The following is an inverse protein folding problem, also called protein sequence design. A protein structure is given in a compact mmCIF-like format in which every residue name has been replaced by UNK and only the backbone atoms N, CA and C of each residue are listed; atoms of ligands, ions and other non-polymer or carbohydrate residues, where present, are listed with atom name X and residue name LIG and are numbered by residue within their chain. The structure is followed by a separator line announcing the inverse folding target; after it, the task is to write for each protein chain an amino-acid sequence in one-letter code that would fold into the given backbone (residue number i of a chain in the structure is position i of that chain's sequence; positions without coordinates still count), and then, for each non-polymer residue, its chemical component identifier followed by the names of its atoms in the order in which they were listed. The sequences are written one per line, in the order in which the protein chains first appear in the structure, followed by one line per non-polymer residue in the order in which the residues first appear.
data_IF_244203354751
#
_entry.id   IF_244203354751
#
_cell.length_a   1.000
_cell.length_b   1.000
_cell.length_c   1.000
_cell.angle_alpha   90.00
_cell.angle_beta   90.00
_cell.angle_gamma   90.00
#
_symmetry.space_group_name_H-M   'P 1'
#
loop_
_entity.id
_entity.type
_entity.pdbx_description
1 polymer ?
#
# COMPACT_ATOMS: atom_id res chain seq x y z
N UNK A 1 2.73 -2.54 -20.54
CA UNK A 1 2.76 -1.58 -19.35
C UNK A 1 3.15 -2.72 -18.22
N UNK A 2 3.79 -2.42 -16.57
CA UNK A 2 3.34 -2.85 -15.84
C UNK A 2 2.20 -1.81 -14.87
N UNK A 3 1.59 -2.33 -14.00
CA UNK A 3 0.60 -1.77 -12.78
C UNK A 3 1.99 -0.88 -11.97
N UNK A 4 1.94 0.16 -11.74
CA UNK A 4 2.32 1.35 -10.61
C UNK A 4 1.97 1.01 -9.22
N UNK A 5 3.12 1.09 -8.29
CA UNK A 5 2.93 1.05 -6.66
C UNK A 5 2.33 2.49 -6.41
N UNK A 6 1.13 2.67 -5.97
CA UNK A 6 0.54 3.66 -5.26
C UNK A 6 0.79 4.06 -3.96
N UNK A 7 0.94 4.83 -2.98
CA UNK A 7 1.05 5.04 -1.45
C UNK A 7 -0.45 4.56 -1.23
N UNK A 8 -0.60 4.09 -0.10
CA UNK A 8 -2.10 3.24 0.38
C UNK A 8 -3.46 4.52 0.72
N UNK A 9 -2.48 5.79 1.10
CA UNK A 9 -3.61 6.86 1.14
C UNK A 9 -4.15 7.58 0.06
N UNK A 10 -3.29 7.54 -1.02
CA UNK A 10 -3.49 7.73 -2.58
C UNK A 10 -4.24 6.85 -3.25
N UNK A 11 -3.96 5.73 -3.08
CA UNK A 11 -4.74 4.25 -3.51
C UNK A 11 -6.20 4.25 -3.01
N UNK A 12 -6.30 4.74 -1.65
CA UNK A 12 -7.48 4.77 -1.16
C UNK A 12 -8.50 6.02 -1.60
N UNK A 13 -7.77 7.12 -1.56
CA UNK A 13 -8.61 7.86 -2.15
C UNK A 13 -8.99 7.83 -3.55
N UNK A 14 -8.29 7.60 -4.36
CA UNK A 14 -8.56 7.32 -6.25
C UNK A 14 -9.40 5.94 -5.68
N UNK A 15 -9.79 5.03 -5.23
CA UNK A 15 -11.04 4.14 -5.05
C UNK A 15 -12.40 4.75 -4.60
N UNK A 16 -11.82 5.74 -3.28
CA UNK A 16 -13.03 6.46 -3.06
C UNK A 16 -13.67 7.10 -3.79
N UNK A 17 -13.46 8.04 -4.51
CA UNK A 17 -13.73 8.91 -5.89
C UNK A 17 -13.96 7.54 -7.15
N UNK A 18 -13.35 6.66 -7.18
CA UNK A 18 -13.85 5.83 -8.29
C UNK A 18 -15.57 5.00 -8.25
N UNK A 19 -15.01 4.64 -6.82
CA UNK A 19 -16.86 4.46 -6.63
C UNK A 19 -17.68 4.83 -6.04
N UNK A 20 -18.14 5.81 -6.14
CA UNK A 20 -19.45 7.05 -6.32
C UNK A 20 -19.42 7.13 -7.64
N UNK A 21 -18.61 6.62 -8.34
CA UNK A 21 -19.10 6.64 -10.00
C UNK A 21 -18.93 4.89 -10.36
N UNK A 22 -19.42 4.55 -9.44
CA UNK A 22 -19.55 2.66 -10.03
C UNK A 22 -20.12 2.40 -11.45
N UNK A 23 -21.43 3.20 -11.51
CA UNK A 23 -22.41 3.00 -12.04
C UNK A 23 -22.33 3.57 -13.56
N UNK A 24 -21.48 4.88 -13.67
CA UNK A 24 -21.15 5.22 -14.71
C UNK A 24 -20.24 4.71 -16.36
N UNK A 25 -19.78 4.83 -17.20
CA UNK A 25 -18.39 4.31 -17.82
C UNK A 25 -17.18 4.81 -17.21
N UNK A 26 -16.23 4.04 -17.91
CA UNK A 26 -14.46 4.24 -17.18
C UNK A 26 -13.94 5.83 -17.35
N UNK A 27 -14.67 6.04 -18.84
CA UNK A 27 -14.12 7.36 -19.25
C UNK A 27 -14.48 8.71 -18.46
N UNK A 28 -15.63 8.78 -17.72
CA UNK A 28 -16.14 9.43 -16.86
C UNK A 28 -15.29 9.23 -15.47
N UNK A 29 -15.04 8.42 -15.17
CA UNK A 29 -14.33 8.38 -13.45
C UNK A 29 -12.98 8.93 -13.97
N UNK A 30 -12.22 8.07 -15.13
CA UNK A 30 -11.01 9.01 -15.47
C UNK A 30 -11.39 10.68 -15.66
N UNK A 31 -12.06 10.86 -15.86
CA UNK A 31 -12.65 12.21 -16.66
C UNK A 31 -12.34 13.47 -15.07
N UNK A 32 -12.77 12.94 -13.74
CA UNK A 32 -13.39 12.94 -12.50
C UNK A 32 -11.74 13.00 -11.88
N UNK A 33 -10.99 12.20 -11.86
CA UNK A 33 -9.59 11.97 -11.43
C UNK A 33 -8.44 12.63 -12.33
N UNK A 34 -8.93 13.23 -13.27
CA UNK A 34 -7.86 14.16 -14.01
C UNK A 34 -8.21 15.27 -13.84
N UNK A 35 -9.66 15.71 -12.91
CA UNK A 35 -10.25 17.12 -13.13
C UNK A 35 -9.61 17.95 -11.95
N UNK A 36 -8.91 18.66 -11.98
CA UNK A 36 -8.26 19.00 -10.27
C UNK A 36 -9.40 19.92 -10.05
N UNK A 37 -10.18 20.44 -10.80
CA UNK A 37 -11.07 21.72 -10.00
C UNK A 37 -12.40 20.79 -9.85
N UNK A 38 -12.81 19.50 -10.57
CA UNK A 38 -14.27 18.80 -10.03
C UNK A 38 -13.42 17.81 -8.90
N UNK A 39 -12.37 17.66 -8.26
CA UNK A 39 -11.80 17.09 -7.62
C UNK A 39 -11.44 17.69 -6.48
N UNK A 40 -11.12 19.05 -6.66
CA UNK A 40 -11.11 20.07 -5.34
C UNK A 40 -12.85 19.99 -4.87
N UNK A 41 -13.56 20.73 -5.74
CA UNK A 41 -15.02 20.86 -5.63
C UNK A 41 -15.60 19.73 -4.45
N UNK A 42 -15.92 18.65 -5.43
CA UNK A 42 -16.55 17.87 -5.10
C UNK A 42 -15.84 16.61 -3.64
N UNK A 43 -14.52 16.30 -3.55
CA UNK A 43 -13.49 15.60 -2.99
C UNK A 43 -12.38 16.64 -2.22
N UNK A 44 -12.55 17.43 -1.59
CA UNK A 44 -11.18 17.96 -1.13
C UNK A 44 -10.06 17.36 -0.48
N UNK A 45 -10.38 16.37 0.47
CA UNK A 45 -9.77 15.82 0.97
C UNK A 45 -8.93 14.90 0.41
N UNK A 46 -9.47 14.25 -0.94
CA UNK A 46 -8.86 13.04 -1.60
C UNK A 46 -8.06 13.89 -2.43
N UNK A 47 -8.73 14.92 -2.97
CA UNK A 47 -7.84 16.20 -3.66
C UNK A 47 -6.58 16.48 -3.20
N UNK A 48 -6.69 16.95 -2.00
CA UNK A 48 -5.46 17.30 -1.63
C UNK A 48 -4.10 15.83 -0.93
N UNK A 49 -4.68 15.07 -1.33
CA UNK A 49 -3.82 13.35 -0.97
C UNK A 49 -3.12 13.27 -2.58
N UNK A 50 -4.20 13.12 -3.30
CA UNK A 50 -3.45 13.25 -4.65
C UNK A 50 -3.07 13.54 -4.98
N UNK A 51 -3.48 15.30 -5.19
CA UNK A 51 -2.49 16.49 -6.22
C UNK A 51 -1.00 16.53 -5.23
N UNK A 52 -0.89 16.40 -4.05
CA UNK A 52 0.26 16.28 -3.47
C UNK A 52 1.07 14.87 -3.76
N UNK A 53 0.74 13.91 -3.82
CA UNK A 53 1.20 12.90 -4.59
C UNK A 53 1.81 12.95 -6.41
N UNK A 54 0.33 13.50 -7.07
CA UNK A 54 0.72 13.65 -8.35
C UNK A 54 1.60 14.85 -8.71
N UNK A 55 1.84 15.99 -7.93
CA UNK A 55 3.01 17.47 -8.31
C UNK A 55 4.07 16.74 -8.65
N UNK A 56 4.96 15.52 -8.12
CA UNK A 56 5.79 14.96 -7.98
C UNK A 56 6.02 13.70 -8.87
N UNK A 57 4.78 13.26 -9.19
CA UNK A 57 4.56 11.74 -9.55
C UNK A 57 3.69 11.54 -10.47
N UNK A 58 3.55 12.70 -11.49
CA UNK A 58 2.18 13.31 -12.79
C UNK A 58 2.21 11.80 -12.98
N UNK A 59 3.35 11.16 -13.87
CA UNK A 59 3.61 9.80 -14.67
C UNK A 59 2.89 8.65 -14.05
N UNK A 60 3.28 8.19 -12.82
CA UNK A 60 2.67 7.12 -12.45
C UNK A 60 1.24 7.36 -11.83
N UNK A 61 1.36 8.28 -11.16
CA UNK A 61 -0.41 8.80 -11.50
C UNK A 61 -1.17 8.24 -12.63
N UNK A 62 -0.71 8.89 -13.90
CA UNK A 62 -1.45 8.41 -14.59
C UNK A 62 -1.30 6.96 -15.55
N UNK A 63 -0.46 6.39 -14.94
CA UNK A 63 -0.03 4.98 -15.64
C UNK A 63 -0.52 3.75 -14.28
N UNK A 64 -1.38 4.98 -13.13
CA UNK A 64 -2.00 4.45 -12.17
C UNK A 64 -3.25 4.15 -12.64
N UNK A 65 -3.87 5.47 -13.16
CA UNK A 65 -4.82 5.20 -13.65
C UNK A 65 -5.97 4.35 -14.92
N UNK A 66 -4.62 4.49 -15.80
CA UNK A 66 -5.24 3.74 -17.49
C UNK A 66 -4.49 2.19 -17.01
N UNK A 67 -3.61 1.82 -16.18
CA UNK A 67 -3.02 0.80 -15.99
C UNK A 67 -3.68 -0.42 -14.92
N UNK A 68 -4.03 0.38 -14.26
CA UNK A 68 -4.12 -0.46 -12.69
C UNK A 68 -2.84 0.06 -11.89
N UNK A 69 -2.96 -0.10 -10.21
CA UNK A 69 -2.07 0.01 -9.82
C UNK A 69 -1.88 -1.13 -8.63
N UNK A 70 -0.95 -1.51 -7.59
CA UNK A 70 -0.67 -2.22 -6.86
C UNK A 70 -0.51 -1.00 -5.28
N UNK A 71 -0.56 -1.62 -4.04
CA UNK A 71 -0.74 -0.52 -3.00
C UNK A 71 0.88 -1.01 -2.33
N UNK A 72 1.60 -0.09 -2.39
CA UNK A 72 2.59 -0.10 -1.40
C UNK A 72 2.65 -0.36 -0.27
N UNK A 73 3.40 -1.67 0.27
CA UNK A 73 3.21 -2.17 1.43
C UNK A 73 3.26 -0.99 2.76
N UNK A 74 2.86 -0.87 3.98
CA UNK A 74 3.41 -0.32 4.76
C UNK A 74 4.90 -0.42 5.59
N UNK A 75 5.48 -0.07 6.31
CA UNK A 75 6.73 -0.32 6.87
C UNK A 75 6.46 -1.86 7.85
N UNK A 76 5.11 -1.57 8.66
CA UNK A 76 4.69 -2.52 9.36
C UNK A 76 4.38 -3.93 8.31
N UNK A 77 3.90 -3.84 7.07
CA UNK A 77 3.71 -4.81 6.34
C UNK A 77 4.59 -5.36 5.89
N UNK A 78 5.66 -5.02 5.56
CA UNK A 78 6.82 -5.24 4.91
C UNK A 78 7.26 -6.01 5.67
N UNK A 79 7.42 -5.65 7.21
CA UNK A 79 8.07 -5.83 8.51
C UNK A 79 7.62 -7.22 9.04
N UNK A 80 6.24 -7.47 8.70
CA UNK A 80 5.37 -8.31 8.76
C UNK A 80 5.81 -9.68 7.79
N UNK A 81 5.73 -9.05 6.69
CA UNK A 81 6.01 -9.72 5.49
C UNK A 81 7.32 -10.91 5.71
N UNK A 82 8.62 -10.16 5.85
CA UNK A 82 9.61 -10.74 6.27
C UNK A 82 9.74 -11.56 7.42
N UNK A 83 9.11 -11.17 8.50
CA UNK A 83 9.25 -12.24 9.83
C UNK A 83 8.74 -13.66 9.42
N UNK A 84 7.43 -13.49 8.43
CA UNK A 84 6.57 -14.51 8.08
C UNK A 84 7.25 -15.11 7.24
N UNK A 85 8.26 -14.79 6.31
CA UNK A 85 8.94 -15.28 5.49
C UNK A 85 10.22 -16.65 6.74
N UNK A 86 10.37 -15.68 7.01
CA UNK A 86 11.52 -16.59 8.23
C UNK A 86 11.10 -17.59 9.29
N UNK A 87 9.80 -16.99 9.65
CA UNK A 87 9.09 -17.87 10.32
C UNK A 87 8.47 -19.52 9.47
N UNK A 88 7.89 -19.05 8.24
CA UNK A 88 7.68 -20.18 7.46
C UNK A 88 8.44 -20.88 7.09
N UNK A 89 10.03 -20.59 6.65
CA UNK A 89 11.06 -21.23 6.14
C UNK A 89 11.50 -22.61 6.87
N UNK A 90 10.69 -22.44 8.32
CA UNK A 90 10.60 -23.72 9.46
C UNK A 90 9.41 -24.68 9.60
N UNK A 91 8.37 -24.00 8.57
CA UNK A 91 7.05 -24.48 8.72
C UNK A 91 6.99 -25.99 7.48
N UNK A 92 7.36 -25.26 6.69
CA UNK A 92 7.39 -25.94 5.04
C UNK A 92 8.25 -26.97 5.13
N UNK A 93 7.71 -28.28 5.22
CA UNK A 93 8.14 -29.12 5.25
C UNK A 93 9.84 -29.60 6.27
N UNK A 94 9.42 -30.40 7.64
CA UNK A 94 9.99 -31.33 8.60
C UNK A 94 11.61 -30.85 8.46
N UNK A 95 12.14 -29.64 7.98
CA UNK A 95 13.38 -29.05 8.41
C UNK A 95 12.75 -27.72 9.89
N UNK A 96 14.11 -27.74 10.59
CA UNK A 96 14.07 -27.12 12.05
C UNK A 96 13.86 -25.77 11.24
N UNK A 97 13.87 -24.79 11.71
CA UNK A 97 14.26 -23.47 11.27
C UNK A 97 15.83 -23.21 11.29
N UNK A 98 16.14 -23.15 10.30
CA UNK A 98 17.64 -22.78 10.19
C UNK A 98 18.36 -21.38 11.90
N UNK A 99 19.44 -21.87 12.56
CA UNK A 99 19.49 -20.66 13.71
C UNK A 99 19.35 -19.54 12.93
N UNK A 100 19.87 -19.33 12.08
CA UNK A 100 19.44 -17.99 10.94
C UNK A 100 18.08 -17.14 11.24
N UNK A 101 16.84 -17.80 11.02
CA UNK A 101 15.82 -17.32 10.60
C UNK A 101 15.27 -17.39 12.03
N UNK A 102 15.62 -18.34 13.07
CA UNK A 102 14.98 -18.12 15.18
C UNK A 102 15.77 -16.35 15.41
N UNK A 103 16.85 -16.36 14.25
CA UNK A 103 17.48 -15.49 14.83
C UNK A 103 17.16 -13.54 14.39
N UNK A 104 16.77 -14.09 13.00
CA UNK A 104 16.32 -12.53 12.73
C UNK A 104 14.34 -12.42 13.18
N UNK A 105 13.45 -13.80 13.29
CA UNK A 105 12.74 -13.27 14.18
C UNK A 105 12.59 -12.90 15.27
N UNK A 106 13.42 -13.22 16.04
CA UNK A 106 14.12 -12.97 17.72
C UNK A 106 14.37 -11.34 17.70
N UNK A 107 15.13 -10.92 16.68
CA UNK A 107 15.92 -9.57 16.15
C UNK A 107 14.55 -8.59 15.75
N UNK A 108 13.77 -8.81 14.96
CA UNK A 108 12.43 -8.51 15.12
C UNK A 108 11.51 -8.30 15.78
N UNK A 109 11.18 -9.14 17.00
CA UNK A 109 10.46 -8.85 18.09
C UNK A 109 11.07 -8.16 18.90
N UNK A 110 12.15 -8.05 19.18
CA UNK A 110 13.06 -7.50 20.11
C UNK A 110 13.27 -5.66 19.81
N UNK A 111 12.94 -5.69 18.25
CA UNK A 111 13.33 -4.10 17.84
C UNK A 111 11.95 -3.75 17.89
N UNK A 112 11.18 -4.38 17.34
CA UNK A 112 9.75 -3.87 17.62
C UNK A 112 9.08 -3.58 18.68
N UNK A 113 9.53 -4.28 20.00
CA UNK A 113 9.01 -4.17 20.86
C UNK A 113 9.33 -2.89 21.91
N UNK A 114 11.22 -2.92 21.47
CA UNK A 114 11.90 -1.58 21.89
C UNK A 114 11.60 -0.37 21.45
N UNK A 115 11.14 -0.47 20.03
CA UNK A 115 10.94 0.79 19.48
C UNK A 115 9.22 1.38 20.08
N UNK A 116 8.74 0.39 20.96
CA UNK A 116 6.90 0.85 21.04
C UNK A 116 6.01 0.17 19.69
N UNK A 117 6.22 -0.25 18.94
CA UNK A 117 5.62 -0.61 17.57
C UNK A 117 4.71 -1.83 18.53
N UNK A 118 3.00 -2.16 17.38
CA UNK A 118 2.30 -3.22 18.31
C UNK A 118 1.87 -3.99 16.47
N UNK A 119 2.56 -4.85 16.35
CA UNK A 119 2.56 -5.76 14.61
C UNK A 119 1.46 -6.58 14.88
N UNK A 120 0.24 -6.74 14.30
CA UNK A 120 -0.52 -8.08 14.39
C UNK A 120 0.11 -8.97 13.98
N UNK A 121 0.40 -10.12 14.18
CA UNK A 121 0.81 -11.57 13.91
C UNK A 121 2.61 -11.66 14.52
N UNK A 122 2.89 -10.36 14.78
CA UNK A 122 4.53 -10.41 15.50
C UNK A 122 4.33 -10.62 17.12
N UNK A 123 3.88 -9.17 17.80
CA UNK A 123 3.73 -9.06 18.77
C UNK A 123 2.58 -8.31 19.56
N UNK A 124 1.90 -8.12 18.93
CA UNK A 124 0.28 -7.31 19.21
C UNK A 124 -0.73 -8.46 19.71
#
# INVERSE_FOLDING_TARGET
MGKVKLPKEVAESVEKVWDDYSNLPVYLKHFVLTNWNLLQDEYYEEHEIINSYAKDNLVNYAQALVHGYEIEPTPEEELLSVYQMYENVGSAMWIPMTTEGELVCKGIKIAVYKLGYKIEGINA
#
